data_IF_416430131136
#
_entry.id   IF_416430131136
#
_cell.length_a   1.000
_cell.length_b   1.000
_cell.length_c   1.000
_cell.angle_alpha   90.00
_cell.angle_beta   90.00
_cell.angle_gamma   90.00
#
_symmetry.space_group_name_H-M   'P 1'
#
loop_
_entity.id
_entity.type
_entity.pdbx_description
1 polymer ?
#
# COMPACT_ATOMS: atom_id res chain seq x y z
N UNK A 1 35.78 5.20 7.91
CA UNK A 1 34.48 3.67 8.21
C UNK A 1 35.42 2.98 6.80
N UNK A 2 35.47 1.91 6.11
CA UNK A 2 35.64 1.37 4.45
C UNK A 2 34.01 0.42 4.08
N UNK A 3 33.60 1.47 3.03
CA UNK A 3 32.72 0.78 2.80
C UNK A 3 32.62 -0.07 1.31
N UNK A 4 32.53 -1.64 0.96
CA UNK A 4 32.88 -2.20 0.11
C UNK A 4 31.21 -2.78 -0.74
N UNK A 5 31.37 -2.10 -2.21
CA UNK A 5 30.00 -1.78 -3.11
C UNK A 5 29.68 -3.78 -3.15
N UNK A 6 28.62 -4.21 -3.15
CA UNK A 6 28.47 -5.27 -3.63
C UNK A 6 27.92 -5.54 -5.02
N UNK A 7 27.49 -4.49 -5.92
CA UNK A 7 27.08 -4.10 -6.85
C UNK A 7 28.30 -2.75 -7.19
N UNK A 8 28.38 -3.11 -8.77
CA UNK A 8 28.60 -1.52 -9.31
C UNK A 8 27.88 -0.39 -9.11
N UNK A 9 28.40 0.20 -8.96
CA UNK A 9 28.14 1.78 -8.48
C UNK A 9 27.10 2.02 -9.44
N UNK A 10 27.23 1.96 -11.06
CA UNK A 10 26.56 2.28 -11.86
C UNK A 10 24.81 1.57 -11.77
N UNK A 11 25.28 0.39 -10.92
CA UNK A 11 23.66 -0.50 -10.63
C UNK A 11 22.75 0.43 -9.32
N UNK A 12 23.96 0.73 -8.62
CA UNK A 12 22.91 1.69 -7.40
C UNK A 12 22.53 2.59 -8.03
N UNK A 13 22.94 3.80 -9.14
CA UNK A 13 22.80 5.05 -9.32
C UNK A 13 21.52 4.53 -10.33
N UNK A 14 20.90 3.40 -11.22
CA UNK A 14 20.34 2.59 -11.53
C UNK A 14 18.68 2.10 -10.73
N UNK A 15 18.84 1.99 -9.56
CA UNK A 15 18.22 1.59 -8.75
C UNK A 15 17.04 2.91 -7.62
N UNK A 16 15.78 2.78 -8.45
CA UNK A 16 14.52 3.19 -7.56
C UNK A 16 14.12 2.73 -6.62
N UNK A 17 14.63 3.50 -5.61
CA UNK A 17 14.09 3.17 -3.97
C UNK A 17 12.96 3.92 -3.90
N UNK A 18 11.90 2.91 -3.40
CA UNK A 18 10.73 2.90 -3.04
C UNK A 18 10.66 2.60 -1.41
N UNK A 19 10.10 3.51 -0.66
CA UNK A 19 9.85 2.97 0.50
C UNK A 19 8.16 3.61 1.10
N UNK A 20 7.46 2.77 1.40
CA UNK A 20 6.45 2.93 2.32
C UNK A 20 5.06 1.97 2.18
N UNK A 21 4.18 2.25 2.16
CA UNK A 21 3.00 1.25 2.14
C UNK A 21 3.10 0.03 0.82
N UNK A 22 3.46 -1.21 1.45
CA UNK A 22 2.76 -2.25 0.68
C UNK A 22 2.01 -2.37 -0.45
N UNK A 23 2.40 -2.88 -1.75
CA UNK A 23 0.90 -3.00 -2.60
C UNK A 23 1.58 -4.08 -3.98
N UNK A 24 1.07 -5.08 -4.44
CA UNK A 24 1.68 -5.66 -5.24
C UNK A 24 1.80 -5.19 -7.00
N UNK A 25 1.23 -3.84 -7.01
CA UNK A 25 1.10 -3.15 -8.09
C UNK A 25 2.62 -2.69 -8.25
N UNK A 26 3.32 -2.82 -6.81
CA UNK A 26 4.66 -1.84 -7.02
C UNK A 26 5.97 -3.45 -7.74
N UNK A 27 5.47 -4.19 -7.67
CA UNK A 27 6.19 -5.53 -7.99
C UNK A 27 6.01 -5.62 -9.43
N UNK A 28 4.83 -5.41 -9.72
CA UNK A 28 4.31 -5.48 -11.29
C UNK A 28 4.81 -4.10 -12.03
N UNK A 29 5.15 -3.01 -11.07
CA UNK A 29 5.79 -1.75 -11.78
C UNK A 29 7.43 -2.05 -11.95
N UNK A 30 8.04 -2.34 -11.24
CA UNK A 30 9.01 -2.75 -11.17
C UNK A 30 9.23 -3.67 -12.06
N UNK A 31 8.95 -4.92 -12.78
CA UNK A 31 9.02 -5.67 -13.95
C UNK A 31 8.48 -5.33 -14.95
N UNK A 32 7.95 -4.32 -15.02
CA UNK A 32 7.44 -3.35 -16.41
C UNK A 32 8.86 -2.37 -16.40
N UNK A 33 9.10 -1.51 -15.37
CA UNK A 33 10.63 -0.51 -15.43
C UNK A 33 11.74 -1.59 -16.22
N UNK A 34 12.17 -3.00 -15.20
CA UNK A 34 13.09 -3.21 -15.83
C UNK A 34 12.93 -4.21 -17.07
N UNK A 35 11.94 -4.27 -17.35
CA UNK A 35 11.37 -5.16 -18.84
C UNK A 35 11.67 -3.81 -19.93
N UNK A 36 10.99 -2.69 -19.73
CA UNK A 36 11.48 -1.61 -20.49
C UNK A 36 13.15 -0.94 -20.82
N UNK A 37 13.54 -0.97 -19.53
CA UNK A 37 15.05 -0.78 -19.47
C UNK A 37 15.90 -1.87 -18.88
N UNK A 38 16.46 -3.16 -18.96
CA UNK A 38 17.11 -3.87 -18.40
C UNK A 38 17.86 -3.09 -17.64
N UNK A 39 18.67 -1.99 -17.34
CA UNK A 39 19.88 -1.83 -16.77
C UNK A 39 18.55 -0.74 -15.52
N UNK A 40 17.54 -0.49 -15.23
CA UNK A 40 16.92 0.24 -14.43
C UNK A 40 16.17 -1.05 -13.19
N UNK A 41 16.49 -0.96 -11.87
CA UNK A 41 15.87 -1.72 -11.29
C UNK A 41 14.83 -0.86 -10.40
N UNK A 42 13.73 -1.93 -9.89
CA UNK A 42 13.12 -0.87 -8.31
C UNK A 42 13.90 -1.79 -6.91
N UNK A 43 13.93 -1.37 -5.95
CA UNK A 43 13.83 -1.56 -4.74
C UNK A 43 12.74 -1.49 -3.41
N UNK A 44 12.04 -1.89 -3.31
CA UNK A 44 10.56 -1.86 -2.21
C UNK A 44 11.27 -2.04 -1.15
N UNK A 45 10.71 -0.80 -0.20
CA UNK A 45 10.65 -1.46 1.29
C UNK A 45 9.45 -0.98 1.94
N UNK A 46 8.95 -1.80 2.76
CA UNK A 46 7.13 -1.79 3.38
C UNK A 46 7.39 -1.62 5.09
N UNK A 47 7.36 -0.23 4.97
CA UNK A 47 7.43 0.63 6.21
C UNK A 47 6.06 1.50 6.83
N UNK A 48 4.95 1.55 5.81
CA UNK A 48 3.39 1.91 5.88
C UNK A 48 3.92 3.42 5.62
N UNK A 49 2.64 3.81 4.86
CA UNK A 49 2.14 5.24 4.43
C UNK A 49 3.03 6.36 4.87
N UNK A 50 3.00 6.03 6.62
CA UNK A 50 3.70 7.01 7.30
C UNK A 50 5.39 7.03 7.75
N UNK A 51 5.75 5.79 7.32
CA UNK A 51 7.22 5.72 7.12
C UNK A 51 7.65 6.06 5.51
N UNK A 52 6.87 6.22 5.07
CA UNK A 52 7.28 6.28 3.39
C UNK A 52 7.21 7.80 3.40
N UNK A 53 6.03 8.61 4.16
CA UNK A 53 6.55 10.11 4.07
C UNK A 53 7.94 10.46 4.54
N UNK A 54 8.21 9.73 5.93
CA UNK A 54 9.70 10.46 6.61
C UNK A 54 10.33 9.95 5.76
N UNK A 55 10.37 8.63 4.99
CA UNK A 55 12.11 8.28 4.14
C UNK A 55 11.95 9.31 3.04
N UNK A 56 10.74 10.03 2.66
CA UNK A 56 11.19 11.17 1.38
C UNK A 56 11.61 12.09 2.13
N UNK A 57 11.15 12.84 2.85
CA UNK A 57 11.29 14.21 4.14
C UNK A 57 12.91 13.81 4.30
N UNK A 58 13.25 12.71 4.67
CA UNK A 58 14.85 12.40 4.95
C UNK A 58 15.52 12.24 3.50
N UNK A 59 15.12 12.60 1.78
CA UNK A 59 16.00 12.08 1.00
C UNK A 59 16.39 10.84 1.28
N UNK A 60 15.28 9.87 2.52
CA UNK A 60 16.07 8.07 1.89
C UNK A 60 15.65 7.04 0.88
N UNK A 61 14.62 7.73 0.53
CA UNK A 61 13.69 7.16 -1.02
C UNK A 61 13.63 8.28 -2.26
N UNK A 62 13.79 7.61 -3.26
CA UNK A 62 13.34 8.29 -4.00
C UNK A 62 11.58 8.36 -4.42
N UNK A 63 10.81 7.69 -3.94
CA UNK A 63 9.77 7.42 -4.23
C UNK A 63 8.72 7.03 -3.14
N UNK A 64 7.51 6.96 -2.59
CA UNK A 64 6.75 6.00 -1.83
C UNK A 64 5.37 6.21 -1.94
N UNK A 65 4.77 4.90 -1.97
CA UNK A 65 3.93 4.40 -1.81
C UNK A 65 2.54 5.26 -0.74
N UNK A 66 1.69 5.85 -1.02
CA UNK A 66 0.99 6.42 0.06
C UNK A 66 -0.58 5.59 -0.14
N UNK A 67 -1.28 5.79 1.19
CA UNK A 67 -2.63 5.82 1.18
C UNK A 67 -3.27 6.15 2.59
N UNK A 68 -3.17 7.30 3.01
CA UNK A 68 -3.42 7.93 4.37
C UNK A 68 -5.05 8.50 4.42
N UNK A 69 -5.99 7.99 4.90
CA UNK A 69 -7.70 8.58 4.87
C UNK A 69 -7.34 9.72 6.01
N UNK A 70 -8.16 10.59 5.72
CA UNK A 70 -8.47 11.81 6.34
C UNK A 70 -9.74 11.39 7.09
N UNK A 71 -9.31 11.51 8.48
CA UNK A 71 -10.66 10.97 8.59
C UNK A 71 -12.11 11.97 8.79
N UNK A 72 -11.82 13.39 8.50
CA UNK A 72 -12.73 14.88 8.73
C UNK A 72 -13.27 14.82 7.35
N UNK A 73 -12.92 14.44 6.22
CA UNK A 73 -13.82 14.31 5.30
C UNK A 73 -13.44 13.45 4.14
N UNK A 74 -13.13 12.23 4.51
CA UNK A 74 -12.77 10.86 3.71
C UNK A 74 -11.84 11.01 2.84
N UNK A 75 -10.75 12.07 2.51
CA UNK A 75 -10.31 12.29 1.45
C UNK A 75 -8.85 11.52 1.84
N UNK A 76 -7.84 11.13 0.90
CA UNK A 76 -6.92 10.68 0.61
C UNK A 76 -5.72 11.33 0.74
N UNK A 77 -4.73 11.19 1.25
CA UNK A 77 -2.71 11.55 0.82
C UNK A 77 -2.86 13.04 1.39
N UNK A 78 -3.90 13.96 0.47
CA UNK A 78 -3.00 15.42 0.54
C UNK A 78 -3.05 16.06 1.63
N UNK A 79 -4.06 15.84 2.91
CA UNK A 79 -3.70 16.24 4.02
C UNK A 79 -2.25 16.04 5.01
N UNK A 80 -2.22 14.62 4.74
CA UNK A 80 -1.15 14.20 5.65
C UNK A 80 0.13 14.58 4.61
N UNK A 81 0.47 15.35 3.27
CA UNK A 81 1.05 15.88 2.96
C UNK A 81 1.36 16.96 3.00
N UNK A 82 0.14 17.80 2.76
CA UNK A 82 0.29 19.51 2.97
C UNK A 82 1.08 19.52 4.76
N UNK A 83 0.83 18.51 5.51
CA UNK A 83 1.19 18.75 6.86
C UNK A 83 2.48 18.32 7.22
N UNK A 84 3.49 17.43 6.65
CA UNK A 84 4.23 17.11 6.60
C UNK A 84 5.75 17.56 5.52
N UNK A 85 5.05 18.45 4.56
CA UNK A 85 5.59 19.77 3.49
C UNK A 85 4.90 20.54 2.85
N UNK A 86 4.95 21.04 4.32
CA UNK A 86 4.13 23.02 4.38
C UNK A 86 4.92 23.89 3.15
N UNK A 87 6.23 23.47 3.06
CA UNK A 87 6.56 24.74 2.03
C UNK A 87 6.55 23.73 0.42
N UNK A 88 5.64 22.82 0.13
CA UNK A 88 5.96 22.13 -1.21
C UNK A 88 7.37 21.32 -1.20
N UNK A 89 8.11 21.19 -2.41
CA UNK A 89 8.88 20.32 -3.13
C UNK A 89 8.83 18.68 -3.13
N UNK A 90 7.30 18.57 -3.00
CA UNK A 90 7.28 16.91 -3.26
C UNK A 90 5.65 17.71 -4.66
N UNK A 91 5.75 15.64 -4.90
CA UNK A 91 4.00 15.81 -6.19
C UNK A 91 3.81 14.63 -5.51
N UNK A 92 2.29 14.50 -5.88
CA UNK A 92 1.91 13.46 -5.46
C UNK A 92 1.30 12.85 -6.59
N UNK A 93 1.52 11.72 -7.34
CA UNK A 93 1.30 11.39 -8.20
C UNK A 93 0.02 10.09 -8.07
N UNK A 94 -1.20 10.43 -8.78
CA UNK A 94 -2.40 9.37 -8.86
C UNK A 94 -2.25 8.09 -9.35
N UNK A 95 -1.86 6.99 -8.53
CA UNK A 95 -2.06 5.77 -8.84
C UNK A 95 -3.10 4.81 -9.59
N UNK A 96 -4.21 4.27 -8.43
CA UNK A 96 -4.97 3.45 -8.17
C UNK A 96 -6.37 3.64 -7.01
N UNK A 97 -7.18 3.90 -6.94
CA UNK A 97 -8.15 3.52 -6.15
C UNK A 97 -8.11 1.57 -6.21
N UNK A 98 -8.02 1.32 -4.98
CA UNK A 98 -7.93 -0.07 -4.35
C UNK A 98 -8.87 -0.58 -3.43
N UNK A 99 -9.84 -1.70 -3.26
CA UNK A 99 -10.71 -2.39 -2.56
C UNK A 99 -10.47 -2.78 -1.28
N UNK A 100 -10.34 -2.41 -0.52
CA UNK A 100 -9.80 -2.70 0.88
C UNK A 100 -11.13 -3.38 1.50
N UNK A 101 -11.28 -4.43 2.72
CA UNK A 101 -12.29 -5.52 3.23
C UNK A 101 -11.54 -6.07 3.79
N UNK A 102 -12.38 -7.00 4.74
CA UNK A 102 -12.27 -8.53 5.38
C UNK A 102 -11.99 -9.25 4.38
N UNK A 103 -10.24 -10.20 4.51
CA UNK A 103 -10.07 -11.03 3.50
C UNK A 103 -10.59 -12.33 5.27
N UNK A 104 -11.25 -13.38 4.61
CA UNK A 104 -11.55 -14.52 5.48
C UNK A 104 -11.48 -15.89 4.51
N UNK A 105 -11.20 -16.95 5.26
CA UNK A 105 -11.19 -18.32 4.87
C UNK A 105 -12.37 -18.54 3.30
N UNK A 106 -12.23 -19.25 2.82
CA UNK A 106 -13.30 -19.80 1.43
C UNK A 106 -14.73 -20.21 2.24
N UNK A 107 -15.61 -19.55 1.87
CA UNK A 107 -17.12 -20.01 2.45
C UNK A 107 -17.23 -19.57 4.12
N UNK A 108 -16.65 -18.43 4.64
CA UNK A 108 -16.05 -18.07 5.96
C UNK A 108 -16.89 -18.64 7.08
N UNK A 109 -15.83 -19.86 7.35
CA UNK A 109 -16.62 -20.97 8.11
C UNK A 109 -17.03 -20.31 9.69
N UNK A 110 -16.61 -19.61 9.98
CA UNK A 110 -17.17 -18.36 11.26
C UNK A 110 -17.91 -17.72 11.20
N UNK A 111 -18.68 -17.47 9.52
CA UNK A 111 -19.85 -16.62 9.40
C UNK A 111 -19.62 -15.01 9.70
N UNK A 112 -18.44 -14.60 9.22
CA UNK A 112 -17.66 -13.21 9.72
C UNK A 112 -18.46 -12.97 8.17
N UNK A 113 -19.06 -11.64 8.40
CA UNK A 113 -19.92 -10.70 7.49
C UNK A 113 -19.25 -9.40 7.33
N UNK A 114 -18.89 -9.01 8.41
CA UNK A 114 -18.48 -7.67 8.87
C UNK A 114 -17.59 -7.30 9.97
N UNK A 115 -17.04 -6.01 10.38
CA UNK A 115 -16.83 -5.70 11.34
C UNK A 115 -16.75 -6.01 12.63
N UNK A 116 -18.28 -6.52 12.93
CA UNK A 116 -18.49 -6.10 14.62
C UNK A 116 -18.37 -8.18 14.81
N UNK A 117 -17.95 -8.81 13.77
CA UNK A 117 -18.13 -10.10 13.61
C UNK A 117 -17.00 -10.42 14.15
N UNK A 118 -15.61 -9.72 14.45
CA UNK A 118 -14.74 -10.42 14.66
C UNK A 118 -14.58 -10.14 16.15
N UNK A 119 -16.02 -9.83 17.18
CA UNK A 119 -15.68 -9.74 18.15
C UNK A 119 -16.14 -10.78 18.82
N UNK A 120 -16.66 -11.94 17.78
CA UNK A 120 -17.24 -13.12 17.69
C UNK A 120 -16.75 -14.27 18.89
N UNK A 121 -16.96 -14.86 19.45
CA UNK A 121 -16.46 -16.10 20.48
C UNK A 121 -15.52 -17.18 19.52
N UNK A 122 -13.71 -17.14 19.77
CA UNK A 122 -13.27 -18.13 18.78
C UNK A 122 -12.92 -17.62 16.96
N UNK A 123 -13.20 -16.44 16.96
CA UNK A 123 -13.00 -15.76 15.79
C UNK A 123 -11.41 -15.15 16.19
N UNK A 124 -10.53 -15.52 15.37
CA UNK A 124 -9.33 -15.05 15.37
C UNK A 124 -9.04 -14.06 14.43
N UNK A 125 -8.38 -13.04 14.81
CA UNK A 125 -8.28 -11.56 13.76
C UNK A 125 -6.43 -11.77 13.69
N UNK A 126 -6.13 -11.31 12.55
CA UNK A 126 -4.48 -10.56 12.30
C UNK A 126 -4.90 -9.28 11.77
N UNK A 127 -4.43 -8.15 12.45
CA UNK A 127 -4.00 -6.85 12.07
C UNK A 127 -2.71 -6.23 11.12
N UNK A 128 -2.71 -5.05 10.85
CA UNK A 128 -1.76 -4.86 10.01
C UNK A 128 -0.99 -3.84 10.54
N UNK A 129 0.52 -3.93 10.97
CA UNK A 129 1.28 -3.17 11.72
C UNK A 129 1.18 -1.73 11.96
N UNK A 130 0.96 -1.07 12.87
CA UNK A 130 0.81 0.32 13.55
C UNK A 130 1.50 1.11 12.69
N UNK A 131 0.53 2.32 12.08
CA UNK A 131 1.40 3.34 11.08
C UNK A 131 0.48 2.98 10.29
N UNK A 132 0.39 1.80 9.46
CA UNK A 132 0.00 1.30 8.33
C UNK A 132 -1.43 1.98 7.80
N UNK A 133 -1.81 2.42 6.88
CA UNK A 133 -3.07 3.06 6.39
C UNK A 133 -4.25 2.06 6.82
N UNK A 134 -4.34 0.64 6.34
CA UNK A 134 -5.21 0.21 7.02
C UNK A 134 -5.54 -0.31 7.90
N UNK A 135 -4.42 -0.61 8.99
CA UNK A 135 -4.77 -0.37 10.82
C UNK A 135 -5.12 0.89 10.68
N UNK A 136 -4.98 2.20 10.36
CA UNK A 136 -5.21 3.50 10.51
C UNK A 136 -7.21 3.37 10.58
N UNK A 137 -7.75 3.04 9.26
CA UNK A 137 -8.57 2.61 8.77
C UNK A 137 -9.28 1.12 9.74
N UNK A 138 -9.17 0.79 10.10
CA UNK A 138 -9.91 -0.54 10.85
C UNK A 138 -9.63 0.00 12.17
N UNK A 139 -8.95 1.06 13.05
CA UNK A 139 -9.08 1.46 14.04
C UNK A 139 -10.13 2.50 13.95
N UNK A 140 -10.31 3.31 12.48
CA UNK A 140 -11.01 4.03 12.46
C UNK A 140 -12.84 3.51 12.25
N UNK A 141 -13.03 2.26 11.49
CA UNK A 141 -14.05 1.99 11.40
C UNK A 141 -14.93 1.10 13.23
N UNK A 142 -13.61 0.86 13.86
CA UNK A 142 -13.93 0.10 14.85
C UNK A 142 -14.23 1.14 16.02
N UNK A 143 -14.31 1.88 15.92
CA UNK A 143 -14.50 3.62 16.32
C UNK A 143 -15.77 4.37 16.19
N UNK A 144 -16.28 3.93 14.96
CA UNK A 144 -17.12 4.76 14.22
C UNK A 144 -18.11 3.50 15.03
N UNK A 145 -18.11 2.29 14.74
CA UNK A 145 -19.21 0.88 14.90
C UNK A 145 -19.20 1.03 16.26
N UNK A 146 -18.38 1.70 17.03
CA UNK A 146 -18.54 1.33 18.63
C UNK A 146 -17.66 0.32 19.12
N UNK A 147 -17.29 -0.49 18.35
CA UNK A 147 -16.70 -1.43 18.73
C UNK A 147 -15.64 -1.43 19.40
N UNK A 148 -15.60 -2.72 20.96
CA UNK A 148 -14.27 -2.64 21.32
C UNK A 148 -13.20 -3.25 21.00
N UNK A 149 -12.13 -2.65 20.70
CA UNK A 149 -10.95 -3.42 20.02
C UNK A 149 -10.33 -4.90 20.88
N UNK A 150 -10.65 -4.36 22.44
CA UNK A 150 -9.93 -5.40 23.65
C UNK A 150 -10.26 -6.83 23.03
N UNK A 151 -11.66 -6.67 22.27
CA UNK A 151 -12.88 -7.89 22.21
C UNK A 151 -12.41 -8.28 21.29
N UNK A 152 -11.65 -7.83 20.19
CA UNK A 152 -10.77 -8.77 18.77
C UNK A 152 -9.84 -9.57 19.10
N UNK A 153 -10.07 -10.93 19.54
CA UNK A 153 -8.73 -11.82 19.86
C UNK A 153 -8.06 -11.61 18.48
N UNK A 154 -6.66 -11.02 19.20
CA UNK A 154 -5.43 -11.26 18.08
C UNK A 154 -5.45 -9.59 17.38
N UNK A 155 -5.75 -8.79 18.05
CA UNK A 155 -6.15 -7.11 17.69
C UNK A 155 -4.77 -7.20 17.39
N UNK A 156 -3.60 -7.36 18.51
CA UNK A 156 -2.22 -6.49 18.96
C UNK A 156 -1.51 -7.42 18.13
N UNK A 157 -1.68 -8.77 17.17
CA UNK A 157 -1.38 -9.57 16.42
C UNK A 157 -0.61 -9.08 14.91
N UNK A 158 0.29 -8.58 14.39
CA UNK A 158 0.24 -7.68 13.13
C UNK A 158 1.47 -8.42 12.00
N UNK A 159 1.27 -7.75 10.84
CA UNK A 159 2.13 -8.51 9.53
C UNK A 159 1.80 -6.92 8.97
N UNK A 160 3.13 -7.29 8.52
CA UNK A 160 3.93 -5.94 7.42
C UNK A 160 3.43 -6.18 6.19
N UNK A 161 2.73 -7.25 5.09
CA UNK A 161 2.12 -6.81 4.53
C UNK A 161 0.77 -7.32 4.14
N UNK A 162 -0.08 -6.85 3.67
CA UNK A 162 -1.53 -7.47 2.59
C UNK A 162 -0.99 -8.90 2.65
N UNK A 163 -0.16 -9.23 1.48
CA UNK A 163 -0.06 -10.66 1.58
C UNK A 163 0.19 -11.52 2.84
N UNK A 164 0.81 -11.75 3.48
CA UNK A 164 1.10 -11.78 4.90
C UNK A 164 -0.12 -11.95 5.59
N UNK A 165 -0.60 -10.67 6.14
CA UNK A 165 -2.00 -11.26 6.52
C UNK A 165 -3.36 -12.46 5.39
N UNK A 166 -3.16 -12.31 4.73
CA UNK A 166 -3.73 -13.25 3.57
C UNK A 166 -2.90 -14.79 3.90
N UNK A 167 -1.88 -14.79 3.68
CA UNK A 167 -0.79 -15.71 4.03
C UNK A 167 -1.80 -16.40 5.68
N UNK A 168 -1.41 -15.95 6.37
CA UNK A 168 -2.37 -16.22 7.83
C UNK A 168 -3.58 -16.81 7.96
N UNK A 169 -4.16 -15.87 7.03
CA UNK A 169 -5.90 -16.53 7.01
C UNK A 169 -5.71 -17.85 6.06
N UNK A 170 -4.96 -18.33 4.99
CA UNK A 170 -4.93 -19.46 4.42
C UNK A 170 -4.56 -20.43 4.98
N UNK A 171 -3.29 -20.27 5.99
CA UNK A 171 -2.81 -21.24 6.86
C UNK A 171 -3.90 -21.50 7.78
N UNK A 172 -4.65 -21.31 7.89
CA UNK A 172 -5.77 -21.33 9.34
C UNK A 172 -5.14 -20.89 10.69
N UNK A 173 -4.05 -19.72 10.66
CA UNK A 173 -3.68 -19.16 11.50
C UNK A 173 -4.06 -18.15 12.68
N UNK A 174 -5.08 -17.48 11.66
CA UNK A 174 -5.74 -16.38 11.63
C UNK A 174 -7.23 -16.91 10.96
N UNK A 175 -8.39 -16.24 11.47
CA UNK A 175 -9.85 -16.41 10.52
C UNK A 175 -10.25 -15.29 9.53
N UNK A 176 -9.91 -13.79 10.14
CA UNK A 176 -10.01 -12.74 9.18
C UNK A 176 -8.81 -11.40 9.92
N UNK A 177 -9.04 -10.69 8.41
CA UNK A 177 -7.70 -9.90 8.60
C UNK A 177 -8.36 -8.53 7.40
N UNK A 178 -8.19 -7.32 8.12
CA UNK A 178 -8.14 -6.54 6.95
C UNK A 178 -7.16 -6.72 5.77
N UNK A 179 -7.26 -6.59 4.47
CA UNK A 179 -6.44 -6.19 3.54
C UNK A 179 -7.36 -5.54 2.28
N UNK A 180 -6.59 -5.88 1.51
CA UNK A 180 -6.74 -5.88 -0.17
C UNK A 180 -7.38 -6.62 -1.29
N UNK A 181 -8.07 -6.80 -1.91
CA UNK A 181 -9.00 -7.75 -3.29
C UNK A 181 -7.86 -8.55 -3.28
N UNK A 182 -6.74 -7.71 -4.18
CA UNK A 182 -5.66 -8.52 -4.85
C UNK A 182 -5.02 -9.45 -3.83
N UNK A 183 -4.60 -9.28 -2.35
CA UNK A 183 -4.12 -10.01 -1.52
C UNK A 183 -4.90 -11.22 -1.35
N UNK A 184 -6.60 -11.10 -1.33
CA UNK A 184 -7.63 -11.92 -1.43
C UNK A 184 -7.51 -13.20 -2.23
N UNK A 185 -7.72 -12.43 -3.81
CA UNK A 185 -7.44 -13.32 -4.42
C UNK A 185 -6.22 -13.96 -4.74
N UNK A 186 -5.46 -13.51 -4.39
CA UNK A 186 -4.23 -14.33 -4.83
C UNK A 186 -4.03 -15.97 -4.02
N UNK A 187 -4.46 -15.68 -2.57
CA UNK A 187 -4.70 -16.48 -1.40
C UNK A 187 -6.15 -17.61 -1.74
N UNK A 188 -6.82 -17.20 -3.00
CA UNK A 188 -8.01 -18.08 -2.73
C UNK A 188 -9.19 -17.85 -1.75
N UNK A 189 -9.21 -16.59 -1.06
CA UNK A 189 -9.69 -16.33 0.01
C UNK A 189 -10.98 -15.73 -0.36
N UNK A 190 -12.25 -16.10 0.56
CA UNK A 190 -13.64 -14.74 0.31
C UNK A 190 -13.16 -13.55 0.75
N UNK A 191 -13.70 -12.60 0.20
CA UNK A 191 -13.35 -10.87 0.47
C UNK A 191 -14.68 -10.00 0.62
N UNK A 192 -14.97 -9.62 1.51
CA UNK A 192 -15.84 -8.70 2.02
C UNK A 192 -15.39 -7.09 1.96
N UNK A 193 -15.65 -6.35 0.77
CA UNK A 193 -15.69 -4.96 0.51
C UNK A 193 -16.18 -4.25 1.68
N UNK A 194 -15.29 -3.15 2.10
CA UNK A 194 -15.42 -2.37 3.25
C UNK A 194 -15.25 -1.12 2.83
N UNK A 195 -14.43 -0.54 1.53
CA UNK A 195 -14.29 0.61 0.96
C UNK A 195 -13.46 0.30 -0.59
N UNK A 196 -13.49 2.26 -1.06
CA UNK A 196 -12.17 2.09 -1.87
C UNK A 196 -11.08 3.21 -0.96
N UNK A 197 -9.93 2.69 -1.06
CA UNK A 197 -8.75 3.55 -1.00
C UNK A 197 -7.96 3.87 -1.89
N UNK A 198 -7.38 5.51 -2.33
CA UNK A 198 -7.07 5.98 -3.29
C UNK A 198 -5.19 5.71 -2.41
N UNK A 199 -4.30 4.87 -3.63
CA UNK A 199 -3.40 4.96 -3.24
C UNK A 199 -2.38 5.45 -4.12
N UNK A 200 -2.00 6.18 -3.77
CA UNK A 200 -0.80 7.40 -4.23
C UNK A 200 1.00 7.07 -4.48
N UNK A 201 1.54 7.40 -5.80
CA UNK A 201 2.85 7.80 -5.13
C UNK A 201 3.39 9.31 -4.60
N UNK A 202 4.20 9.53 -3.62
CA UNK A 202 4.74 11.04 -3.33
C UNK A 202 6.37 10.55 -4.04
N UNK A 203 6.55 11.48 -4.61
CA UNK A 203 7.78 11.64 -5.29
C UNK A 203 8.41 13.42 -4.93
N UNK A 204 9.83 13.40 -4.62
CA UNK A 204 10.18 14.53 -4.33
C UNK A 204 10.37 15.24 -5.26
N UNK A 205 10.66 16.26 -5.33
CA UNK A 205 10.99 16.98 -6.87
C UNK A 205 12.48 17.08 -7.30
N UNK A 206 13.54 16.52 -5.99
CA UNK A 206 14.69 16.66 -6.21
C UNK A 206 14.69 15.67 -7.30
N UNK A 207 14.19 14.16 -7.28
CA UNK A 207 13.94 13.41 -7.69
C UNK A 207 12.92 12.71 -8.91
N UNK A 208 12.11 13.82 -8.98
CA UNK A 208 11.48 14.36 -10.16
C UNK A 208 12.16 14.21 -11.78
N UNK A 209 13.42 14.66 -12.17
CA UNK A 209 13.74 15.07 -12.93
C UNK A 209 14.88 13.57 -13.68
N UNK A 210 14.61 12.73 -12.68
CA UNK A 210 15.85 11.32 -12.67
C UNK A 210 15.09 10.54 -14.20
N UNK A 211 15.98 10.13 -14.70
CA UNK A 211 15.75 9.18 -15.77
C UNK A 211 14.50 7.86 -15.21
N UNK A 212 14.66 7.50 -14.08
CA UNK A 212 13.81 5.92 -13.78
C UNK A 212 12.70 6.61 -13.00
N UNK A 213 12.27 8.13 -12.45
CA UNK A 213 11.09 8.49 -12.12
C UNK A 213 10.25 8.93 -13.15
N UNK A 214 10.87 9.23 -14.37
CA UNK A 214 9.93 9.49 -15.95
C UNK A 214 10.01 8.43 -16.79
N UNK A 215 10.74 7.62 -16.36
CA UNK A 215 10.21 6.21 -17.44
C UNK A 215 9.29 5.40 -16.57
N UNK A 216 9.02 5.47 -14.80
CA UNK A 216 8.01 5.40 -14.03
C UNK A 216 6.74 6.01 -14.44
N UNK A 217 6.72 7.20 -14.65
CA UNK A 217 5.20 7.50 -14.97
C UNK A 217 5.13 7.64 -16.12
N UNK A 218 5.69 7.62 -17.42
CA UNK A 218 5.53 6.77 -18.49
C UNK A 218 4.76 5.58 -18.58
N UNK A 219 5.15 4.22 -17.94
CA UNK A 219 4.81 2.99 -17.45
C UNK A 219 3.51 3.05 -16.92
N UNK A 220 3.50 3.99 -15.69
CA UNK A 220 2.19 4.04 -15.10
C UNK A 220 0.70 4.87 -15.63
N UNK A 221 1.00 5.40 -16.74
CA UNK A 221 0.38 6.54 -17.40
C UNK A 221 -0.21 5.56 -18.82
N UNK A 222 0.89 4.42 -19.46
CA UNK A 222 0.85 3.56 -20.41
C UNK A 222 -0.59 2.43 -20.27
N UNK A 223 -1.45 1.94 -21.69
CA UNK A 223 -1.84 1.13 -21.23
C UNK A 223 -1.88 -0.49 -20.86
N UNK A 224 -0.63 -0.97 -21.13
CA UNK A 224 0.13 -2.10 -20.46
C UNK A 224 0.08 -2.12 -19.18
N UNK A 225 0.04 -0.92 -18.19
CA UNK A 225 -0.18 -1.25 -16.75
C UNK A 225 -1.65 -1.14 -16.63
N UNK A 226 -2.50 -0.42 -17.00
CA UNK A 226 -3.37 -0.53 -17.10
C UNK A 226 -3.90 -2.08 -17.14
N UNK A 227 -3.73 -2.64 -18.52
CA UNK A 227 -4.50 -3.79 -18.69
C UNK A 227 -4.01 -5.01 -17.29
N UNK A 228 -2.46 -5.20 -17.11
CA UNK A 228 -1.69 -5.82 -15.59
C UNK A 228 -2.07 -5.06 -14.44
N UNK A 229 -2.70 -4.03 -14.33
CA UNK A 229 -3.72 -4.38 -13.09
C UNK A 229 -4.96 -4.13 -12.56
N UNK A 230 -6.05 -4.24 -14.22
CA UNK A 230 -7.13 -4.85 -14.42
C UNK A 230 -7.44 -6.39 -13.74
N UNK A 231 -6.45 -7.17 -14.50
CA UNK A 231 -5.66 -8.53 -14.14
C UNK A 231 -6.10 -9.31 -12.75
N UNK A 232 -4.84 -8.15 -12.10
CA UNK A 232 -5.16 -8.44 -10.49
C UNK A 232 -6.72 -8.53 -10.20
N UNK A 233 -7.59 -7.41 -10.53
CA UNK A 233 -8.73 -7.02 -9.74
C UNK A 233 -8.48 -6.75 -8.60
N UNK A 234 -9.35 -5.83 -8.23
CA UNK A 234 -10.21 -5.13 -7.12
C UNK A 234 -9.50 -3.61 -7.11
N UNK A 235 -8.99 -3.30 -7.86
CA UNK A 235 -8.29 -1.61 -8.38
C UNK A 235 -9.62 -1.17 -9.53
N UNK A 236 -9.25 0.07 -9.16
CA UNK A 236 -10.34 1.20 -10.28
C UNK A 236 -8.88 2.40 -10.65
N UNK A 237 -9.30 2.26 -11.92
CA UNK A 237 -7.80 3.07 -12.63
C UNK A 237 -8.42 4.23 -13.37
N UNK A 238 -8.80 5.47 -12.67
CA UNK A 238 -8.91 6.71 -13.55
C UNK A 238 -8.11 7.18 -14.34
N UNK A 239 -7.24 7.95 -13.76
CA UNK A 239 -6.60 8.86 -13.95
C UNK A 239 -4.77 8.62 -13.49
N UNK A 240 -4.30 7.21 -13.96
CA UNK A 240 -2.73 6.54 -13.49
C UNK A 240 -2.11 8.01 -13.90
N UNK A 241 -0.97 8.14 -13.40
CA UNK A 241 0.26 8.88 -13.83
C UNK A 241 0.31 10.77 -13.62
N UNK A 242 -1.42 10.81 -13.22
CA UNK A 242 -1.75 12.61 -13.41
C UNK A 242 -0.70 13.30 -11.65
N UNK A 243 -0.35 14.07 -12.35
CA UNK A 243 0.38 14.91 -11.05
C UNK A 243 0.09 16.08 -10.34
N UNK A 244 -0.70 15.60 -9.25
CA UNK A 244 -0.90 17.04 -8.31
C UNK A 244 0.10 17.43 -7.03
N UNK A 245 0.93 18.71 -7.99
CA UNK A 245 1.65 19.50 -7.12
C UNK A 245 1.34 19.85 -5.54
N UNK A 246 2.12 19.64 -4.97
CA UNK A 246 2.12 20.48 -3.54
C UNK A 246 2.79 21.83 -3.49
N UNK A 247 1.81 22.27 -3.10
CA UNK A 247 2.76 24.42 -3.55
C UNK A 247 2.90 24.41 -1.43
#
# INVERSE_FOLDING_TARGET
>A
MTVRLLRRKSDIEHTLVVTGSHDPLLDELGDMLHASDSSLYMSSSHVGSMGGIMAVRRREAHMAGIHLLNQSDGTYNRSAVDKYFPHGGVRLVECVGRTQGLMVQKGSPKGIRSIGDLTAPGVRYVNRQKGSGTRILTDHLCRKEGIDTEKIYGYGREELTHTSVAAQIAMGTADAGMGIYSAAKLYGLDFIPVCTEQYDLLIPDCAWDTTMVQKLIEILSGPEFTRRIEKMGGYTIDRPGRVRSIK
#
